data_IF_437247784188
#
_entry.id   IF_437247784188
#
_cell.length_a   1.000
_cell.length_b   1.000
_cell.length_c   1.000
_cell.angle_alpha   90.00
_cell.angle_beta   90.00
_cell.angle_gamma   90.00
#
_symmetry.space_group_name_H-M   'P 1'
#
loop_
_entity.id
_entity.type
_entity.pdbx_description
1 polymer ?
#
# COMPACT_ATOMS: atom_id res chain seq x y z
N UNK A 1 2.53 29.40 -4.74
CA UNK A 1 2.24 28.83 -4.56
C UNK A 1 2.58 28.12 -5.81
N UNK A 2 3.14 27.49 -5.69
CA UNK A 2 4.31 26.80 -6.99
C UNK A 2 3.19 25.77 -7.28
N UNK A 3 2.53 25.79 -7.94
CA UNK A 3 1.68 24.42 -8.55
C UNK A 3 2.58 23.13 -8.77
N UNK A 4 3.40 23.41 -8.79
CA UNK A 4 4.55 22.34 -9.30
C UNK A 4 4.97 21.71 -8.26
N UNK A 5 5.30 22.48 -7.19
CA UNK A 5 5.13 21.86 -6.41
C UNK A 5 4.21 21.17 -5.19
N UNK A 6 3.40 22.04 -5.71
CA UNK A 6 2.27 20.97 -5.26
C UNK A 6 1.81 19.75 -5.87
N UNK A 7 1.97 19.66 -6.94
CA UNK A 7 2.08 18.42 -7.46
C UNK A 7 3.00 17.36 -7.24
N UNK A 8 4.45 17.89 -6.98
CA UNK A 8 5.45 17.09 -6.47
C UNK A 8 5.04 16.39 -5.08
N UNK A 9 4.67 17.36 -4.53
CA UNK A 9 4.36 17.13 -2.86
C UNK A 9 3.07 16.87 -2.57
N UNK A 10 1.93 16.20 -3.37
CA UNK A 10 0.86 16.71 -2.75
C UNK A 10 0.31 16.45 -1.51
N UNK A 11 0.29 16.95 -0.65
CA UNK A 11 -0.11 16.58 0.75
C UNK A 11 -1.33 16.19 0.53
N UNK A 12 -2.21 16.24 0.07
CA UNK A 12 -3.80 14.93 -0.09
C UNK A 12 -3.50 13.61 -0.51
N UNK A 13 -1.90 13.56 -1.17
CA UNK A 13 -1.42 11.70 -0.89
C UNK A 13 -1.49 11.43 -0.07
N UNK A 14 -0.07 11.93 0.67
CA UNK A 14 0.84 11.45 1.95
C UNK A 14 -0.80 11.66 2.92
N UNK A 15 -1.54 11.93 3.34
CA UNK A 15 -2.68 12.32 3.92
C UNK A 15 -3.76 10.90 3.74
N UNK A 16 -4.41 10.92 2.53
CA UNK A 16 -4.88 9.55 2.26
C UNK A 16 -3.82 8.01 2.11
N UNK A 17 -3.44 8.27 2.18
CA UNK A 17 -2.53 7.14 1.86
C UNK A 17 -1.89 6.67 3.37
N UNK A 18 -1.70 7.42 3.90
CA UNK A 18 -1.60 7.14 5.46
C UNK A 18 -2.63 6.79 6.31
N UNK A 19 -4.05 6.87 5.61
CA UNK A 19 -5.34 6.92 6.35
C UNK A 19 -5.23 5.53 5.39
N UNK A 20 -5.03 4.70 4.18
CA UNK A 20 -4.94 3.73 3.78
C UNK A 20 -4.48 2.55 4.76
N UNK A 21 -2.87 3.29 5.00
CA UNK A 21 -1.91 1.94 5.11
C UNK A 21 -2.12 1.79 6.68
N UNK A 22 -3.27 2.79 7.77
CA UNK A 22 -3.88 2.40 8.80
C UNK A 22 -4.74 1.88 8.89
N UNK A 23 -5.79 1.52 7.81
CA UNK A 23 -6.77 0.57 7.41
C UNK A 23 -6.00 -0.63 7.23
N UNK A 24 -5.25 -0.96 6.45
CA UNK A 24 -4.13 -1.61 6.70
C UNK A 24 -3.58 -2.78 7.22
N UNK A 25 -3.00 -1.51 8.36
CA UNK A 25 -2.21 -2.47 9.53
C UNK A 25 -3.62 -2.59 10.61
N UNK A 26 -4.30 -2.11 10.76
CA UNK A 26 -5.54 -2.50 11.31
C UNK A 26 -5.94 -3.88 10.78
N UNK A 27 -6.55 -4.02 9.63
CA UNK A 27 -7.06 -5.34 8.76
C UNK A 27 -6.06 -6.40 9.31
N UNK A 28 -4.63 -6.33 9.00
CA UNK A 28 -3.64 -6.96 9.69
C UNK A 28 -3.96 -7.28 10.91
N UNK A 29 -3.94 -6.32 12.03
CA UNK A 29 -4.22 -6.76 13.42
C UNK A 29 -5.62 -7.84 13.86
N UNK A 30 -6.45 -7.36 12.72
CA UNK A 30 -7.07 -7.93 13.58
C UNK A 30 -7.54 -9.40 12.96
N UNK A 31 -6.41 -9.67 11.81
CA UNK A 31 -6.63 -10.87 11.03
C UNK A 31 -7.58 -10.81 10.14
N UNK A 32 -8.08 -9.43 10.00
CA UNK A 32 -9.01 -9.60 8.60
C UNK A 32 -8.58 -9.09 7.19
N UNK A 33 -7.48 -9.01 6.82
CA UNK A 33 -6.76 -8.86 5.59
C UNK A 33 -7.94 -9.35 4.54
N UNK A 34 -7.86 -10.27 4.27
CA UNK A 34 -7.88 -11.26 3.47
C UNK A 34 -9.52 -10.70 2.76
N UNK A 35 -10.77 -10.56 3.64
CA UNK A 35 -11.53 -9.89 3.28
C UNK A 35 -12.23 -8.45 3.07
N UNK A 36 -10.80 -8.07 3.39
CA UNK A 36 -10.53 -6.17 2.84
C UNK A 36 -9.74 -6.07 1.89
N UNK A 37 -9.00 -7.16 1.69
CA UNK A 37 -7.89 -6.75 0.44
C UNK A 37 -8.30 -6.16 -1.01
N UNK A 38 -10.02 -6.78 -1.45
CA UNK A 38 -9.79 -5.72 -2.57
C UNK A 38 -10.41 -4.30 -2.71
N UNK A 39 -10.69 -3.91 -1.12
CA UNK A 39 -10.76 -2.66 -1.03
C UNK A 39 -9.78 -2.11 -0.52
N UNK A 40 -8.70 -2.80 -0.10
CA UNK A 40 -7.63 -1.60 -0.01
C UNK A 40 -6.96 -1.49 -1.42
N UNK A 41 -7.21 -2.81 -1.68
CA UNK A 41 -6.05 -2.44 -3.23
C UNK A 41 -6.88 -1.50 -4.45
N UNK A 42 -8.09 -1.40 -4.00
CA UNK A 42 -8.76 -0.48 -4.76
C UNK A 42 -8.38 1.13 -4.53
N UNK A 43 -7.99 1.49 -2.92
CA UNK A 43 -7.91 2.48 -2.21
C UNK A 43 -6.50 2.71 -2.86
N UNK A 44 -5.74 1.43 -3.16
CA UNK A 44 -4.23 1.80 -3.89
C UNK A 44 -4.18 2.46 -4.99
N UNK A 45 -4.82 1.65 -5.84
CA UNK A 45 -5.16 1.82 -7.24
C UNK A 45 -5.52 3.45 -7.26
N UNK A 46 -6.49 3.83 -6.73
CA UNK A 46 -7.00 5.26 -7.03
C UNK A 46 -5.55 6.02 -6.64
N UNK A 47 -4.98 5.77 -5.48
CA UNK A 47 -4.10 7.04 -5.59
C UNK A 47 -2.98 6.86 -6.19
N UNK A 48 -2.56 5.52 -6.78
CA UNK A 48 -1.84 5.10 -7.70
C UNK A 48 -1.88 6.04 -9.35
N UNK A 49 -3.16 6.43 -9.13
CA UNK A 49 -3.95 7.26 -10.74
C UNK A 49 -3.46 8.33 -10.57
N UNK A 50 -3.87 9.39 -8.83
CA UNK A 50 -3.12 10.38 -8.62
C UNK A 50 -1.60 10.50 -8.50
N UNK A 51 -1.04 10.11 -8.26
CA UNK A 51 0.10 9.93 -7.53
C UNK A 51 1.24 8.96 -7.92
N UNK A 52 1.76 9.13 -9.42
CA UNK A 52 2.31 7.87 -10.08
C UNK A 52 3.70 7.81 -10.21
N UNK A 53 4.17 8.13 -8.94
CA UNK A 53 5.73 8.72 -9.23
C UNK A 53 6.24 7.34 -8.44
N UNK A 54 7.56 6.73 -9.06
CA UNK A 54 7.20 5.25 -8.42
C UNK A 54 8.30 5.11 -6.99
N UNK A 55 9.19 6.78 -6.90
CA UNK A 55 9.71 7.13 -5.72
C UNK A 55 9.15 6.70 -4.69
N UNK A 56 7.89 7.76 -4.17
CA UNK A 56 6.62 7.98 -3.32
C UNK A 56 6.11 6.30 -3.07
N UNK A 57 5.91 5.75 -4.29
CA UNK A 57 5.53 4.30 -3.72
C UNK A 57 6.25 3.33 -3.70
N UNK A 58 8.14 3.12 -2.99
CA UNK A 58 8.70 2.49 -2.41
C UNK A 58 8.93 3.28 -0.96
N UNK A 59 8.63 4.45 -1.04
CA UNK A 59 8.68 4.71 1.05
C UNK A 59 7.18 3.97 1.07
N UNK A 60 5.94 3.45 0.19
CA UNK A 60 5.14 2.95 0.88
C UNK A 60 4.91 1.46 0.97
N UNK A 61 5.55 0.94 -0.37
CA UNK A 61 6.13 -0.57 -0.74
C UNK A 61 6.69 -1.06 1.07
N UNK A 62 7.95 0.18 0.68
CA UNK A 62 8.70 -0.34 2.27
C UNK A 62 8.01 -0.62 3.90
N UNK A 63 7.38 0.28 3.70
CA UNK A 63 6.40 0.00 5.18
C UNK A 63 5.40 -0.86 5.21
N UNK A 64 5.08 -0.94 4.12
CA UNK A 64 4.14 -2.22 4.14
C UNK A 64 4.86 -3.54 4.16
N UNK A 65 5.83 -3.50 3.56
CA UNK A 65 6.15 -4.96 3.54
C UNK A 65 7.18 -5.23 5.35
N UNK A 66 7.81 -4.24 5.95
CA UNK A 66 8.14 -4.51 7.07
C UNK A 66 6.56 -4.97 7.78
N UNK A 67 5.45 -4.33 7.67
CA UNK A 67 4.44 -4.97 8.52
C UNK A 67 4.03 -6.49 7.74
N UNK A 68 3.88 -6.32 7.34
CA UNK A 68 3.19 -7.48 6.29
C UNK A 68 3.96 -8.94 6.56
N UNK A 69 5.27 -8.74 5.87
CA UNK A 69 6.15 -9.76 6.25
C UNK A 69 6.19 -10.03 8.01
N UNK A 70 5.81 -9.49 8.75
CA UNK A 70 5.96 -9.71 10.05
C UNK A 70 4.60 -10.66 10.20
N UNK A 71 3.50 -9.78 9.35
CA UNK A 71 2.98 -10.57 9.88
C UNK A 71 2.43 -12.10 9.36
N UNK A 72 2.82 -11.93 8.11
CA UNK A 72 2.85 -13.66 7.42
C UNK A 72 3.81 -14.62 7.95
N UNK A 73 4.78 -14.01 8.48
CA UNK A 73 5.42 -14.29 9.11
C UNK A 73 5.20 -15.31 10.83
N UNK A 74 3.96 -14.98 11.31
CA UNK A 74 3.60 -15.53 12.41
C UNK A 74 2.60 -16.16 11.78
N UNK A 75 1.43 -16.50 12.57
CA UNK A 75 0.47 -17.58 12.25
C UNK A 75 -0.75 -17.36 11.90
N UNK A 76 -0.37 -16.76 10.69
CA UNK A 76 -1.84 -16.29 9.69
C UNK A 76 -2.03 -17.09 9.27
N UNK A 77 -3.04 -17.41 9.01
CA UNK A 77 -4.16 -18.02 7.67
C UNK A 77 -3.36 -18.37 6.42
N UNK A 78 -3.53 -19.52 5.89
CA UNK A 78 -3.28 -19.15 4.22
C UNK A 78 -3.70 -18.15 3.60
N UNK A 79 -5.23 -17.72 3.40
CA UNK A 79 -5.51 -17.11 3.23
C UNK A 79 -5.02 -15.46 3.38
N UNK A 80 -4.54 -15.30 5.08
CA UNK A 80 -3.99 -13.99 5.19
C UNK A 80 -2.64 -13.67 4.28
N UNK A 81 -1.94 -14.92 4.31
CA UNK A 81 -0.66 -14.61 3.69
C UNK A 81 -0.85 -14.29 2.41
N UNK A 82 -1.74 -15.26 1.62
CA UNK A 82 -2.08 -14.91 0.02
C UNK A 82 -2.47 -13.09 0.26
N UNK A 83 -3.30 -12.73 0.61
CA UNK A 83 -3.70 -11.17 0.69
C UNK A 83 -2.59 -10.46 1.05
N UNK A 84 -1.74 -10.91 1.92
CA UNK A 84 -0.24 -10.47 2.05
C UNK A 84 0.51 -10.22 0.87
N UNK A 85 0.52 -11.18 0.43
CA UNK A 85 1.72 -11.52 -1.05
C UNK A 85 0.75 -10.23 -1.99
N UNK A 86 -0.47 -10.20 -2.35
CA UNK A 86 -1.29 -9.36 -3.16
C UNK A 86 -0.99 -8.59 -3.22
N UNK A 87 -1.58 -7.87 -1.33
CA UNK A 87 -1.18 -6.71 -1.45
C UNK A 87 0.50 -5.87 -1.65
N UNK A 88 1.12 -6.56 -1.36
CA UNK A 88 2.55 -6.51 -1.40
C UNK A 88 3.07 -6.56 -2.93
N UNK A 89 2.53 -7.19 -3.65
CA UNK A 89 2.95 -7.39 -5.28
C UNK A 89 2.29 -6.19 -6.02
N UNK A 90 0.98 -5.72 -5.62
CA UNK A 90 0.12 -4.58 -6.15
C UNK A 90 1.30 -3.08 -5.73
N UNK A 91 1.57 -3.06 -4.82
CA UNK A 91 2.40 -1.78 -4.14
C UNK A 91 4.07 -1.76 -4.84
N UNK A 92 4.49 -3.21 -5.15
CA UNK A 92 5.92 -3.32 -6.10
C UNK A 92 5.48 -3.03 -7.23
N UNK A 93 4.49 -3.38 -7.45
CA UNK A 93 4.13 -2.82 -8.89
C UNK A 93 4.44 -0.95 -9.19
N UNK A 94 3.79 -0.30 -8.33
CA UNK A 94 3.69 0.70 -8.51
C UNK A 94 5.12 1.47 -8.12
N UNK A 95 5.66 0.32 -7.13
CA UNK A 95 7.28 1.41 -7.08
C UNK A 95 8.29 0.97 -8.24
N UNK A 96 8.09 -0.13 -8.61
CA UNK A 96 8.92 -0.06 -10.06
C UNK A 96 8.58 -0.99 -11.09
N UNK A 97 7.86 0.26 -11.97
CA UNK A 97 6.53 0.03 -12.65
C UNK A 97 6.98 -0.36 -14.02
N UNK A 98 8.64 -0.50 -14.44
CA UNK A 98 9.23 -0.84 -15.36
C UNK A 98 10.08 -2.10 -15.57
N UNK A 99 9.96 -2.90 -14.08
CA UNK A 99 9.98 -4.04 -14.62
C UNK A 99 9.72 -5.57 -15.42
N UNK A 100 8.67 -5.24 -16.16
CA UNK A 100 8.41 -5.93 -16.81
C UNK A 100 9.21 -5.93 -18.31
#
# INVERSE_FOLDING_TARGET
QSLAAKTRDDPDFWSVVGLTDLRLYEAVAARALAPQRASLAAEYSDLQQRVSAPRDWRSVYDSARFVLERYAGRAASAAERQACAEILSLLEGYAWPLRG
#
